data_IF_834288562911
#
_entry.id   IF_834288562911
#
_cell.length_a   1.000
_cell.length_b   1.000
_cell.length_c   1.000
_cell.angle_alpha   90.00
_cell.angle_beta   90.00
_cell.angle_gamma   90.00
#
_symmetry.space_group_name_H-M   'P 1'
#
loop_
_entity.id
_entity.type
_entity.pdbx_description
1 polymer ?
#
# COMPACT_ATOMS: atom_id res chain seq x y z
N UNK A 1 32.66 23.07 -10.26
CA UNK A 1 32.34 21.61 -10.60
C UNK A 1 31.34 20.77 -9.05
N UNK A 2 31.12 21.97 -8.24
CA UNK A 2 30.54 21.41 -6.68
C UNK A 2 28.97 21.58 -7.33
N UNK A 3 28.96 22.80 -8.49
CA UNK A 3 27.08 23.23 -8.63
C UNK A 3 26.65 21.94 -8.93
N UNK A 4 26.67 20.89 -9.08
CA UNK A 4 25.35 19.93 -10.13
C UNK A 4 25.63 18.74 -8.71
N UNK A 5 26.05 18.93 -7.74
CA UNK A 5 26.48 17.98 -6.94
C UNK A 5 24.87 18.38 -5.81
N UNK A 6 24.58 19.43 -5.26
CA UNK A 6 23.52 19.79 -4.81
C UNK A 6 22.31 19.52 -5.56
N UNK A 7 22.01 19.47 -6.48
CA UNK A 7 20.85 19.56 -7.62
C UNK A 7 20.34 18.19 -7.64
N UNK A 8 21.17 17.06 -7.44
CA UNK A 8 20.76 15.29 -7.26
C UNK A 8 20.16 14.83 -6.14
N UNK A 9 20.69 15.86 -4.74
CA UNK A 9 20.58 15.93 -3.63
C UNK A 9 19.29 16.07 -3.74
N UNK A 10 18.33 16.84 -4.67
CA UNK A 10 17.53 17.33 -4.11
C UNK A 10 16.09 16.53 -4.18
N UNK A 11 16.63 15.83 -5.22
CA UNK A 11 15.74 14.44 -5.95
C UNK A 11 15.18 13.38 -5.17
N UNK A 12 15.71 13.00 -4.24
CA UNK A 12 15.51 11.82 -3.60
C UNK A 12 14.45 11.71 -2.61
N UNK A 13 13.18 12.59 -2.55
CA UNK A 13 12.60 12.68 -1.97
C UNK A 13 10.71 12.57 -2.55
N UNK A 14 10.65 11.19 -1.88
CA UNK A 14 9.28 10.89 -2.85
C UNK A 14 9.29 9.78 -3.79
N UNK A 15 9.56 8.71 -3.56
CA UNK A 15 7.72 7.80 -3.37
C UNK A 15 7.83 6.52 -2.80
N UNK A 16 7.64 6.01 -1.79
CA UNK A 16 6.81 5.10 -0.69
C UNK A 16 5.86 4.50 -0.71
N UNK A 17 5.22 4.70 -2.07
CA UNK A 17 4.07 3.19 -1.59
C UNK A 17 5.02 1.76 -1.94
N UNK A 18 4.52 1.60 -0.26
CA UNK A 18 5.19 0.47 -0.26
C UNK A 18 4.85 -0.57 -1.37
N UNK A 19 5.89 -1.21 -2.17
CA UNK A 19 5.48 -2.66 -3.26
C UNK A 19 6.34 -3.95 -2.48
N UNK A 20 5.67 -4.78 -2.17
CA UNK A 20 6.54 -5.84 -1.68
C UNK A 20 6.22 -6.75 -2.42
N UNK A 21 7.10 -8.39 -2.80
CA UNK A 21 6.83 -9.30 -3.26
C UNK A 21 7.20 -10.41 -2.16
N UNK A 22 6.33 -11.50 -2.26
CA UNK A 22 6.56 -12.46 -1.34
C UNK A 22 6.00 -13.99 -2.32
N UNK A 23 7.23 -14.50 -1.91
CA UNK A 23 7.33 -15.75 -2.81
C UNK A 23 6.51 -16.51 -2.48
N UNK A 24 6.11 -17.77 -3.18
CA UNK A 24 5.10 -18.46 -3.10
C UNK A 24 5.62 -19.36 -1.75
N UNK A 25 4.25 -20.10 -1.12
CA UNK A 25 4.71 -20.66 0.46
C UNK A 25 3.56 -21.71 0.29
N UNK A 26 4.36 -22.77 1.02
CA UNK A 26 3.82 -23.92 0.56
C UNK A 26 2.66 -24.50 1.30
N UNK A 27 1.73 -24.72 0.41
CA UNK A 27 -0.05 -24.75 0.24
C UNK A 27 0.09 -25.90 0.96
N UNK A 28 -1.04 -25.75 2.54
CA UNK A 28 -1.32 -26.53 3.74
C UNK A 28 -2.33 -27.74 2.92
N UNK A 29 -2.40 -28.99 3.19
CA UNK A 29 -3.35 -30.13 2.43
C UNK A 29 -4.55 -30.11 2.36
N UNK A 30 -5.12 -28.79 3.33
CA UNK A 30 -6.76 -28.48 3.19
C UNK A 30 -6.82 -27.47 1.87
N UNK A 31 -5.80 -27.03 1.33
CA UNK A 31 -6.46 -26.05 0.41
C UNK A 31 -5.39 -27.06 -1.21
N UNK A 32 -5.25 -27.99 -0.89
CA UNK A 32 -4.41 -28.84 -2.33
C UNK A 32 -5.07 -28.76 -3.35
N UNK A 33 -6.74 -28.82 -3.66
CA UNK A 33 -7.35 -28.89 -4.80
C UNK A 33 -7.72 -27.22 -4.91
N UNK A 34 -7.10 -26.15 -4.53
CA UNK A 34 -7.46 -24.59 -4.74
C UNK A 34 -6.21 -24.39 -5.53
N UNK A 35 -6.86 -23.71 -6.50
CA UNK A 35 -5.35 -22.92 -7.37
C UNK A 35 -5.35 -21.68 -6.71
N UNK A 36 -4.00 -21.08 -7.37
CA UNK A 36 -3.58 -19.76 -6.70
C UNK A 36 -2.56 -20.01 -5.78
N UNK A 37 -2.56 -18.49 -5.03
CA UNK A 37 -0.88 -18.29 -3.87
C UNK A 37 -1.50 -18.60 -2.84
N UNK A 38 -0.95 -19.63 -1.82
CA UNK A 38 -1.08 -19.10 -0.26
C UNK A 38 -0.80 -17.98 0.29
N UNK A 39 -1.83 -17.67 1.13
CA UNK A 39 -0.93 -16.40 2.21
C UNK A 39 -1.51 -16.85 3.31
N UNK A 40 -0.44 -17.13 4.15
CA UNK A 40 -0.07 -18.04 5.60
C UNK A 40 -0.57 -17.01 6.78
N UNK A 41 -0.08 -15.90 6.46
CA UNK A 41 -0.57 -14.26 7.38
C UNK A 41 -2.27 -14.51 7.59
N UNK A 42 -3.55 -14.99 6.53
CA UNK A 42 -4.25 -15.00 6.91
C UNK A 42 -4.94 -16.47 7.09
N UNK A 43 -4.24 -17.28 6.98
CA UNK A 43 -4.57 -18.74 6.29
C UNK A 43 -5.81 -18.89 5.18
N UNK A 44 -5.30 -18.56 4.33
CA UNK A 44 -5.80 -18.50 2.80
C UNK A 44 -5.47 -18.61 1.56
N UNK A 45 -6.03 -19.26 0.18
CA UNK A 45 -5.77 -18.89 -0.75
C UNK A 45 -6.24 -17.64 -1.40
N UNK A 46 -5.43 -17.25 -2.35
CA UNK A 46 -5.95 -15.95 -3.14
C UNK A 46 -5.85 -16.51 -4.47
N UNK A 47 -6.68 -15.88 -5.13
CA UNK A 47 -7.37 -16.09 -6.55
C UNK A 47 -5.97 -15.24 -7.20
N UNK A 48 -5.98 -15.79 -8.75
CA UNK A 48 -4.94 -14.89 -9.35
C UNK A 48 -5.83 -13.88 -9.97
N UNK A 49 -4.81 -12.80 -10.09
CA UNK A 49 -5.17 -11.52 -10.33
C UNK A 49 -6.39 -10.56 -9.66
N UNK A 50 -7.02 -11.71 -8.51
CA UNK A 50 -8.07 -11.07 -7.47
C UNK A 50 -7.13 -10.35 -6.13
N UNK A 51 -7.70 -8.97 -6.33
CA UNK A 51 -7.30 -8.46 -5.24
C UNK A 51 -7.75 -9.06 -4.12
N UNK A 52 -6.98 -9.10 -2.82
CA UNK A 52 -7.16 -9.19 -1.27
C UNK A 52 -7.04 -8.37 -0.49
N UNK A 53 -7.76 -7.43 -0.09
CA UNK A 53 -7.75 -6.58 0.95
C UNK A 53 -8.14 -7.05 2.29
N UNK A 54 -7.35 -6.82 3.33
CA UNK A 54 -7.84 -6.72 4.87
C UNK A 54 -8.66 -5.90 5.30
N UNK A 55 -9.67 -6.07 6.20
CA UNK A 55 -10.45 -5.14 6.72
C UNK A 55 -10.95 -5.11 7.86
N UNK A 56 -9.76 -5.82 8.83
CA UNK A 56 -10.05 -6.81 10.03
C UNK A 56 -9.03 -5.61 11.05
N UNK A 57 -8.91 -4.08 10.52
CA UNK A 57 -8.23 -3.21 11.43
C UNK A 57 -6.80 -3.52 11.65
N UNK A 58 -6.16 -4.58 10.96
CA UNK A 58 -4.50 -4.65 11.10
C UNK A 58 -3.56 -3.94 10.40
N UNK A 59 -3.48 -4.03 9.11
CA UNK A 59 -3.79 -2.75 8.15
C UNK A 59 -3.75 -2.95 6.74
N UNK A 60 -3.54 -2.02 5.87
CA UNK A 60 -3.63 -0.97 4.89
C UNK A 60 -3.19 -1.80 3.70
N UNK A 61 -3.39 -2.26 3.22
CA UNK A 61 -2.49 -3.36 1.95
C UNK A 61 -3.61 -4.29 1.58
N UNK A 62 -2.75 -4.12 -0.14
CA UNK A 62 -3.79 -4.88 -0.90
C UNK A 62 -2.77 -6.36 -1.60
N UNK A 63 -2.79 -7.50 -1.38
CA UNK A 63 -2.38 -8.57 -1.85
C UNK A 63 -3.20 -8.87 -3.54
N UNK A 64 -1.60 -9.52 -4.17
CA UNK A 64 -2.82 -9.51 -5.57
C UNK A 64 -2.00 -10.64 -5.56
N UNK A 65 -2.20 -12.31 -5.72
CA UNK A 65 -1.37 -13.23 -6.18
C UNK A 65 -1.47 -13.25 -7.78
N UNK A 66 -0.24 -13.30 -8.93
CA UNK A 66 0.45 -13.31 -9.65
C UNK A 66 0.58 -14.43 -10.66
N UNK A 67 0.14 -14.81 -11.95
CA UNK A 67 0.37 -15.99 -12.46
C UNK A 67 1.51 -16.70 -12.45
N UNK A 68 2.81 -16.07 -11.66
CA UNK A 68 4.18 -16.38 -11.30
C UNK A 68 4.09 -16.82 -10.03
N UNK A 69 3.00 -17.51 -9.28
CA UNK A 69 2.86 -17.48 -7.92
C UNK A 69 2.98 -16.67 -6.60
N UNK A 70 3.58 -15.57 -7.67
CA UNK A 70 4.33 -14.66 -6.40
C UNK A 70 3.08 -13.43 -5.95
N UNK A 71 3.07 -13.13 -4.83
CA UNK A 71 2.36 -12.31 -3.86
C UNK A 71 3.01 -10.97 -4.22
N UNK A 72 2.22 -10.34 -4.74
CA UNK A 72 2.62 -8.67 -4.58
C UNK A 72 1.83 -8.09 -3.69
N UNK A 73 2.00 -7.42 -2.67
CA UNK A 73 1.83 -6.21 -1.97
C UNK A 73 1.56 -5.24 -2.29
N UNK A 74 0.79 -4.34 -2.09
CA UNK A 74 0.74 -2.66 -2.10
C UNK A 74 0.23 -2.43 -0.87
N UNK A 75 1.16 -1.30 -0.38
CA UNK A 75 0.46 -0.28 0.72
C UNK A 75 0.47 1.16 0.61
N UNK A 76 0.24 1.91 1.54
CA UNK A 76 0.05 3.40 1.12
C UNK A 76 0.99 4.33 0.77
N UNK A 77 0.74 5.42 -0.01
CA UNK A 77 1.86 6.22 -0.28
C UNK A 77 2.37 6.78 0.64
N UNK A 78 3.28 6.91 1.06
CA UNK A 78 4.27 7.81 2.14
C UNK A 78 4.01 8.94 1.20
N UNK A 79 2.71 10.82 2.41
CA UNK A 79 2.77 11.78 1.11
C UNK A 79 3.56 12.77 2.30
N UNK A 80 4.35 13.53 1.27
CA UNK A 80 4.96 14.73 1.91
C UNK A 80 3.70 15.69 2.27
N UNK A 81 3.53 16.58 3.10
CA UNK A 81 2.57 17.61 3.57
C UNK A 81 3.50 19.12 4.01
N UNK A 82 2.66 20.06 3.62
CA UNK A 82 2.83 21.39 3.98
C UNK A 82 2.59 21.95 5.25
N UNK A 83 2.85 22.82 5.98
CA UNK A 83 2.43 23.25 6.90
C UNK A 83 0.80 23.38 7.50
N UNK A 84 0.72 23.98 6.43
CA UNK A 84 -0.72 24.22 6.13
C UNK A 84 -2.17 22.67 6.23
N UNK A 85 -1.40 21.70 6.07
CA UNK A 85 -1.89 20.37 6.10
C UNK A 85 -1.90 19.78 7.01
N UNK A 86 -3.03 19.10 7.42
CA UNK A 86 -3.04 18.16 8.21
C UNK A 86 -3.06 16.07 7.91
N UNK A 87 -2.72 15.10 8.16
CA UNK A 87 -3.13 14.24 7.70
C UNK A 87 -4.14 13.29 8.55
N UNK A 88 -5.37 13.05 7.81
CA UNK A 88 -6.49 12.09 8.36
C UNK A 88 -6.48 11.20 9.23
N UNK A 89 -6.55 10.69 10.37
CA UNK A 89 -6.49 9.20 10.07
C UNK A 89 -6.66 8.14 9.43
N UNK A 90 -6.06 6.87 9.31
CA UNK A 90 -6.37 5.84 8.52
C UNK A 90 -7.75 5.31 9.05
N UNK A 91 -7.77 4.54 8.25
CA UNK A 91 -9.37 3.85 8.26
C UNK A 91 -9.31 2.47 7.84
N UNK A 92 -8.97 1.74 8.94
CA UNK A 92 -8.29 0.37 8.61
C UNK A 92 -9.70 -0.62 8.54
N UNK A 93 -10.58 -0.10 8.19
CA UNK A 93 -11.90 -0.86 8.12
C UNK A 93 -12.06 -0.70 6.84
N UNK A 94 -11.71 -0.06 5.82
CA UNK A 94 -12.23 0.14 4.19
C UNK A 94 -11.10 -0.23 3.53
N UNK A 95 -11.21 -0.85 2.52
CA UNK A 95 -10.41 -1.82 1.38
C UNK A 95 -9.32 -0.76 0.95
N UNK A 96 -8.34 -1.14 0.58
CA UNK A 96 -7.09 -0.30 0.06
C UNK A 96 -7.85 0.19 -1.40
N UNK A 97 -7.64 1.28 -1.68
CA UNK A 97 -6.87 2.19 -1.20
C UNK A 97 -7.45 3.45 -0.40
N UNK A 98 -9.16 3.17 0.36
CA UNK A 98 -9.75 4.10 0.59
C UNK A 98 -9.61 4.02 2.31
N UNK A 99 -8.58 2.61 2.99
CA UNK A 99 -8.23 2.96 4.40
C UNK A 99 -7.09 3.66 4.55
N UNK A 100 -6.03 4.09 3.40
CA UNK A 100 -5.18 5.22 3.57
C UNK A 100 -5.68 6.40 3.98
N UNK A 101 -4.57 6.79 4.44
CA UNK A 101 -4.22 8.56 5.23
C UNK A 101 -4.62 9.12 4.48
N UNK A 102 -5.65 10.71 4.45
CA UNK A 102 -5.71 11.13 3.60
C UNK A 102 -5.03 12.49 4.19
N UNK A 103 -4.65 13.86 2.75
CA UNK A 103 -4.77 14.87 3.54
C UNK A 103 -5.56 16.02 3.62
N UNK A 104 -5.72 16.61 4.47
CA UNK A 104 -6.23 17.61 4.39
C UNK A 104 -5.86 19.18 4.49
N UNK A 105 -5.83 19.80 3.58
CA UNK A 105 -4.93 21.47 3.30
C UNK A 105 -5.87 22.25 3.63
N UNK A 106 -5.46 23.90 4.44
CA UNK A 106 -6.30 24.53 4.90
C UNK A 106 -5.50 25.59 3.39
N UNK A 107 -6.17 26.50 2.47
CA UNK A 107 -5.91 27.33 0.88
C UNK A 107 -5.94 28.36 1.99
N UNK A 108 -4.76 29.53 1.27
CA UNK A 108 -5.12 30.73 2.08
C UNK A 108 -6.41 31.53 1.95
N UNK A 109 -7.50 31.33 0.85
CA UNK A 109 -8.49 31.95 0.93
C UNK A 109 -9.54 30.89 2.05
N UNK A 110 -8.98 30.14 3.15
CA UNK A 110 -9.57 29.55 3.94
C UNK A 110 -10.35 28.35 3.76
N UNK A 111 -10.53 27.67 2.26
CA UNK A 111 -11.13 26.65 2.26
C UNK A 111 -10.08 25.09 2.23
N UNK A 112 -11.18 24.44 2.55
CA UNK A 112 -10.01 22.89 2.70
C UNK A 112 -10.62 21.93 1.69
N UNK A 113 -9.42 21.37 1.21
CA UNK A 113 -9.21 20.36 0.65
C UNK A 113 -8.40 18.92 1.25
N UNK A 114 -9.13 18.11 0.72
CA UNK A 114 -8.83 16.75 0.89
C UNK A 114 -8.29 15.83 -0.24
N UNK A 115 -7.49 15.33 0.02
CA UNK A 115 -6.50 14.68 -1.00
C UNK A 115 -6.09 13.30 -0.65
#
# INVERSE_FOLDING_TARGET
MFKYLFFALFLYTSVEAYVGIIAEEEKPAKFADQEGCYLSDYDRMLQFDVPFTPQDGTACVKYTCKDTKLIHIEGCSAKGISDNCERTPSDLTQAFPDCCEKVRCTLPDGRIIEV
#
